data_IF_491512501269
#
_entry.id   IF_491512501269
#
_cell.length_a   1.000
_cell.length_b   1.000
_cell.length_c   1.000
_cell.angle_alpha   90.00
_cell.angle_beta   90.00
_cell.angle_gamma   90.00
#
_symmetry.space_group_name_H-M   'P 1'
#
loop_
_entity.id
_entity.type
_entity.pdbx_description
1 polymer ?
#
# COMPACT_ATOMS: atom_id res chain seq x y z
N UNK A 1 7.49 -36.85 -19.60
CA UNK A 1 9.19 -36.53 -19.82
C UNK A 1 9.25 -34.93 -19.71
N UNK A 2 8.75 -34.17 -20.48
CA UNK A 2 8.93 -32.46 -20.58
C UNK A 2 8.46 -31.76 -19.35
N UNK A 3 7.70 -32.35 -18.83
CA UNK A 3 7.08 -31.76 -17.60
C UNK A 3 7.87 -31.39 -16.73
N UNK A 4 8.73 -32.95 -16.34
CA UNK A 4 10.01 -32.89 -15.25
C UNK A 4 11.24 -32.24 -15.54
N UNK A 5 11.42 -32.10 -16.64
CA UNK A 5 12.69 -31.80 -17.01
C UNK A 5 12.81 -29.99 -17.02
N UNK A 6 11.28 -29.60 -17.61
CA UNK A 6 11.53 -28.06 -17.65
C UNK A 6 11.57 -27.16 -16.35
N UNK A 7 11.17 -27.85 -15.21
CA UNK A 7 11.42 -27.55 -13.77
C UNK A 7 13.05 -27.93 -13.18
N UNK A 8 13.40 -29.12 -13.47
CA UNK A 8 14.76 -29.25 -12.85
C UNK A 8 15.51 -28.59 -13.06
N UNK A 9 15.30 -28.15 -14.53
CA UNK A 9 16.35 -27.31 -15.51
C UNK A 9 16.41 -25.69 -15.39
N UNK A 10 15.20 -25.14 -14.96
CA UNK A 10 15.11 -23.82 -14.14
C UNK A 10 15.63 -23.56 -12.81
N UNK A 11 15.37 -24.84 -12.18
CA UNK A 11 15.34 -24.64 -10.32
C UNK A 11 17.20 -24.74 -10.21
N UNK A 12 18.13 -25.42 -11.00
CA UNK A 12 19.64 -25.95 -10.80
C UNK A 12 20.23 -24.70 -11.54
N UNK A 13 20.17 -24.15 -11.70
CA UNK A 13 20.66 -22.40 -12.67
C UNK A 13 21.29 -21.82 -11.62
N UNK A 14 22.49 -21.91 -11.43
CA UNK A 14 23.14 -20.91 -10.43
C UNK A 14 23.19 -19.16 -10.64
N UNK A 15 22.42 -18.70 -11.85
CA UNK A 15 21.77 -17.78 -11.72
C UNK A 15 20.73 -17.24 -10.52
N UNK A 16 19.69 -18.40 -10.42
CA UNK A 16 18.80 -18.33 -9.91
C UNK A 16 19.05 -18.27 -7.83
N UNK A 17 19.63 -18.85 -8.03
CA UNK A 17 20.32 -18.92 -6.69
C UNK A 17 20.66 -17.61 -6.40
N UNK A 18 21.65 -17.04 -7.14
CA UNK A 18 22.32 -15.33 -7.12
C UNK A 18 21.34 -14.41 -7.21
N UNK A 19 20.59 -14.60 -7.81
CA UNK A 19 19.12 -13.76 -7.80
C UNK A 19 18.22 -13.59 -6.93
N UNK A 20 18.00 -14.92 -5.84
CA UNK A 20 17.71 -15.29 -4.51
C UNK A 20 18.53 -14.42 -3.48
N UNK A 21 19.79 -14.47 -3.80
CA UNK A 21 20.65 -13.62 -2.74
C UNK A 21 20.88 -12.59 -2.99
N UNK A 22 20.80 -11.77 -4.11
CA UNK A 22 20.79 -10.72 -4.43
C UNK A 22 19.47 -10.00 -3.65
N UNK A 23 17.94 -10.48 -4.13
CA UNK A 23 16.80 -10.04 -3.32
C UNK A 23 16.83 -9.72 -2.20
N UNK A 24 17.28 -11.33 -1.39
CA UNK A 24 17.47 -11.05 0.28
C UNK A 24 18.65 -10.25 0.44
N UNK A 25 19.63 -9.82 -0.27
CA UNK A 25 20.15 -8.38 0.26
C UNK A 25 19.64 -7.27 0.01
N UNK A 26 18.87 -6.73 -0.83
CA UNK A 26 17.90 -5.83 -0.74
C UNK A 26 17.03 -5.66 0.22
N UNK A 27 16.07 -6.94 0.26
CA UNK A 27 15.56 -6.67 1.36
C UNK A 27 15.74 -6.53 2.98
N UNK A 28 17.28 -7.34 3.16
CA UNK A 28 17.77 -6.75 4.55
C UNK A 28 17.99 -5.25 4.53
N UNK A 29 18.59 -4.84 3.16
CA UNK A 29 18.83 -3.48 3.29
C UNK A 29 17.76 -2.39 3.62
N UNK A 30 16.87 -2.40 3.11
CA UNK A 30 15.34 -1.91 3.30
C UNK A 30 14.64 -2.24 4.79
N UNK A 31 14.52 -3.08 5.10
CA UNK A 31 14.75 -3.62 6.89
C UNK A 31 15.27 -2.75 7.56
N UNK A 32 16.68 -2.86 7.19
CA UNK A 32 17.63 -2.50 8.31
C UNK A 32 17.29 -0.26 7.81
N UNK A 33 16.89 0.46 6.54
CA UNK A 33 16.48 1.52 6.62
C UNK A 33 14.89 1.92 7.37
N UNK A 34 14.23 1.11 7.28
CA UNK A 34 12.80 1.14 8.20
C UNK A 34 13.16 0.96 9.53
N UNK A 35 14.30 0.24 10.02
CA UNK A 35 15.10 0.30 11.77
C UNK A 35 15.25 1.91 12.42
N UNK A 36 15.85 2.35 11.02
CA UNK A 36 16.56 3.31 11.51
C UNK A 36 15.65 4.58 11.42
N UNK A 37 14.76 4.81 10.65
CA UNK A 37 13.22 5.58 10.61
C UNK A 37 12.75 5.67 11.62
N UNK A 38 12.76 3.91 12.37
CA UNK A 38 11.76 3.94 13.28
C UNK A 38 12.14 4.67 14.72
N UNK A 39 13.58 4.32 15.22
CA UNK A 39 14.43 4.56 16.06
C UNK A 39 14.64 6.24 16.39
N UNK A 40 14.82 6.59 14.58
CA UNK A 40 15.33 8.28 14.44
C UNK A 40 13.34 8.81 15.44
N UNK A 41 12.29 8.01 14.60
CA UNK A 41 10.59 8.93 15.14
C UNK A 41 9.74 8.20 16.18
N UNK A 42 10.61 7.25 17.41
CA UNK A 42 10.21 6.97 18.63
C UNK A 42 9.58 8.19 19.40
N UNK A 43 9.85 9.63 19.21
CA UNK A 43 9.65 10.60 19.81
C UNK A 43 8.07 11.05 19.46
N UNK A 44 7.48 10.59 18.36
CA UNK A 44 6.14 11.05 17.80
C UNK A 44 4.66 10.26 18.51
N UNK A 45 5.28 9.45 19.06
CA UNK A 45 4.05 8.29 19.46
C UNK A 45 2.59 8.44 19.30
N UNK A 46 1.91 7.71 18.72
CA UNK A 46 0.31 7.49 18.19
C UNK A 46 -0.68 8.35 18.99
N UNK A 47 -0.39 8.61 20.15
CA UNK A 47 -0.98 9.56 21.07
C UNK A 47 -1.14 10.79 20.81
N UNK A 48 -0.69 11.25 19.75
CA UNK A 48 -0.32 12.66 19.63
C UNK A 48 -1.24 13.93 19.86
N UNK A 49 -2.63 13.72 19.65
CA UNK A 49 -3.45 14.57 20.85
C UNK A 49 -3.40 14.25 22.42
N UNK A 50 -3.38 13.30 22.63
CA UNK A 50 -3.61 12.65 24.18
C UNK A 50 -1.97 14.39 24.74
N UNK A 51 -0.57 13.90 24.16
CA UNK A 51 0.32 14.82 24.13
C UNK A 51 0.43 16.18 23.84
N UNK A 52 -0.17 16.55 22.92
CA UNK A 52 -0.87 17.63 22.95
C UNK A 52 -1.87 18.38 23.93
N UNK A 53 -2.43 17.37 24.58
CA UNK A 53 -3.14 17.85 25.38
C UNK A 53 -3.05 17.76 26.70
N UNK A 54 -2.38 17.52 26.97
CA UNK A 54 -1.50 17.52 28.50
C UNK A 54 -0.31 18.79 28.58
N UNK A 55 0.68 19.10 27.15
CA UNK A 55 0.89 20.01 27.04
C UNK A 55 0.09 21.40 26.96
N UNK A 56 -1.15 21.11 26.44
CA UNK A 56 -2.20 22.30 26.66
C UNK A 56 -2.62 22.28 28.26
N UNK A 57 -2.76 21.49 28.27
CA UNK A 57 -3.04 21.73 30.24
C UNK A 57 -1.77 22.77 30.86
N UNK A 58 -0.37 22.60 30.81
CA UNK A 58 0.38 23.39 30.95
C UNK A 58 0.20 24.74 30.62
N UNK A 59 0.05 25.19 29.67
CA UNK A 59 -0.77 26.40 29.29
C UNK A 59 -1.79 27.42 29.51
N UNK A 60 -2.83 26.35 29.86
CA UNK A 60 -4.35 26.92 29.82
C UNK A 60 -4.51 27.30 31.27
N UNK A 61 -3.98 27.50 32.37
CA UNK A 61 -4.06 28.55 33.20
C UNK A 61 -3.89 29.77 33.00
N UNK A 62 -2.69 29.96 32.09
CA UNK A 62 -2.30 31.12 31.78
C UNK A 62 -3.44 31.81 30.77
N UNK A 63 -4.18 30.66 29.80
CA UNK A 63 -5.18 31.54 28.91
C UNK A 63 -5.94 31.46 29.58
N UNK A 64 -6.97 30.99 30.72
CA UNK A 64 -7.93 31.29 31.41
C UNK A 64 -7.81 32.45 32.09
N UNK A 65 -6.38 32.79 33.17
CA UNK A 65 -6.27 34.07 33.82
C UNK A 65 -6.43 35.13 32.46
N UNK A 66 -6.14 35.15 31.17
CA UNK A 66 -6.13 36.17 30.14
C UNK A 66 -7.39 35.96 30.00
N UNK A 67 -8.61 35.49 29.31
CA UNK A 67 -9.86 35.29 29.09
C UNK A 67 -10.86 36.43 30.04
N UNK A 68 -10.61 35.87 31.42
CA UNK A 68 -10.97 36.53 33.11
C UNK A 68 -10.72 37.58 32.74
N UNK A 69 -9.28 38.45 32.50
CA UNK A 69 -8.94 40.20 32.30
C UNK A 69 -9.74 40.57 31.54
N UNK A 70 -9.82 39.89 30.68
CA UNK A 70 -10.77 40.32 29.12
C UNK A 70 -11.89 40.57 29.18
N UNK A 71 -12.33 40.24 30.27
CA UNK A 71 -14.05 40.35 31.19
C UNK A 71 -14.52 39.48 30.05
N UNK A 72 -14.09 38.21 29.24
CA UNK A 72 -14.80 37.20 28.44
C UNK A 72 -15.04 36.44 29.63
N UNK A 73 -16.46 35.47 29.61
CA UNK A 73 -16.26 34.72 30.66
C UNK A 73 -15.74 33.33 30.38
N UNK A 74 -14.75 33.35 30.94
CA UNK A 74 -13.18 32.25 31.01
C UNK A 74 -14.35 30.98 31.82
N UNK A 75 -14.84 30.58 31.13
CA UNK A 75 -15.96 28.99 31.27
C UNK A 75 -15.13 27.86 30.82
N UNK A 76 -14.60 27.65 32.03
CA UNK A 76 -13.74 26.58 31.92
C UNK A 76 -15.01 25.36 31.98
N UNK A 77 -14.38 24.83 30.77
CA UNK A 77 -15.34 23.97 29.98
C UNK A 77 -15.51 22.49 30.94
N UNK A 78 -16.16 21.68 31.29
CA UNK A 78 -15.71 20.23 31.79
C UNK A 78 -15.30 19.27 30.83
N UNK A 79 -15.14 19.52 29.83
CA UNK A 79 -14.79 18.80 28.24
C UNK A 79 -13.48 18.99 28.60
N UNK A 80 -12.34 20.35 29.03
CA UNK A 80 -11.21 19.81 29.30
C UNK A 80 -10.32 19.00 30.07
N UNK A 81 -11.48 18.98 31.20
CA UNK A 81 -11.09 17.88 32.25
C UNK A 81 -11.13 16.50 31.72
N UNK A 82 -12.33 16.21 31.13
CA UNK A 82 -12.57 15.08 30.53
C UNK A 82 -11.22 14.69 29.55
N UNK A 83 -10.86 15.95 28.63
CA UNK A 83 -9.72 15.23 27.95
C UNK A 83 -8.40 15.12 28.47
N UNK A 84 -7.98 15.94 29.41
CA UNK A 84 -6.94 15.90 30.62
C UNK A 84 -6.71 14.49 31.05
N UNK A 85 -7.78 14.58 31.52
CA UNK A 85 -7.85 12.65 32.19
C UNK A 85 -7.63 11.74 31.26
N UNK A 86 -8.62 11.74 30.54
CA UNK A 86 -8.62 10.84 29.12
C UNK A 86 -6.79 10.53 28.76
N UNK A 87 -6.16 12.07 28.58
CA UNK A 87 -4.42 11.82 28.07
C UNK A 87 -4.11 11.49 28.97
N UNK A 88 -4.06 11.53 30.24
CA UNK A 88 -3.35 11.10 31.30
C UNK A 88 -3.38 9.74 31.26
N UNK A 89 -4.30 9.04 30.82
CA UNK A 89 -4.88 7.80 31.42
C UNK A 89 -4.85 6.93 29.71
N UNK A 90 -4.50 7.46 28.83
CA UNK A 90 -4.21 6.67 27.18
C UNK A 90 -1.93 6.65 27.62
N UNK A 91 -1.53 7.80 28.32
CA UNK A 91 0.08 7.75 28.62
C UNK A 91 0.54 6.59 29.48
N UNK A 92 -0.73 6.42 30.64
CA UNK A 92 -0.63 5.61 31.83
C UNK A 92 -0.49 3.95 31.13
N UNK A 93 -1.66 3.71 30.21
CA UNK A 93 -1.91 2.71 29.42
C UNK A 93 -0.93 2.46 28.32
N UNK A 94 -0.33 3.17 28.19
CA UNK A 94 0.90 3.06 27.12
C UNK A 94 1.81 2.63 27.49
N UNK A 95 2.16 3.41 28.48
CA UNK A 95 3.43 2.56 29.42
C UNK A 95 3.07 1.25 30.32
N UNK A 96 1.63 0.77 30.46
CA UNK A 96 1.89 -0.54 30.90
C UNK A 96 1.40 -1.38 29.61
N UNK A 97 1.56 -0.91 28.48
CA UNK A 97 1.38 -1.98 27.36
C UNK A 97 -0.06 -2.48 26.88
N UNK A 98 -0.94 -1.71 27.69
CA UNK A 98 -2.65 -1.83 27.54
C UNK A 98 -2.84 -1.00 26.48
N UNK A 99 -2.83 -1.76 25.16
CA UNK A 99 -3.09 -0.91 23.66
C UNK A 99 -4.44 -0.72 23.71
N UNK A 100 -5.60 -1.51 23.76
CA UNK A 100 -6.74 -0.94 23.95
C UNK A 100 -7.58 -0.15 25.04
N UNK A 101 -7.27 -0.14 25.80
CA UNK A 101 -7.30 1.32 26.69
C UNK A 101 -6.37 2.40 26.10
N UNK A 102 -5.33 2.64 25.47
CA UNK A 102 -5.04 3.86 24.90
C UNK A 102 -5.38 4.33 23.47
N UNK A 103 -5.87 3.37 23.05
CA UNK A 103 -7.21 3.43 21.74
C UNK A 103 -8.23 4.23 22.23
N UNK A 104 -9.09 3.81 23.21
CA UNK A 104 -10.04 4.13 24.00
C UNK A 104 -10.27 5.28 24.40
N UNK A 105 -8.90 5.83 25.09
CA UNK A 105 -8.42 7.39 25.72
C UNK A 105 -8.19 8.28 24.96
N UNK A 106 -7.56 7.84 23.73
CA UNK A 106 -6.99 8.56 22.66
C UNK A 106 -7.87 8.68 21.53
N UNK A 107 -9.17 8.00 21.57
CA UNK A 107 -10.37 8.49 20.56
C UNK A 107 -11.16 9.27 21.31
N UNK A 108 -11.27 8.91 22.76
CA UNK A 108 -12.16 10.29 23.42
C UNK A 108 -11.65 11.87 23.37
N UNK A 109 -10.44 11.76 23.46
CA UNK A 109 -9.50 13.05 23.57
C UNK A 109 -10.32 13.66 21.85
N UNK A 110 -9.62 12.88 21.17
CA UNK A 110 -10.01 13.04 19.44
C UNK A 110 -11.21 13.82 19.33
N UNK A 111 -12.85 13.02 19.68
CA UNK A 111 -13.96 13.56 19.37
C UNK A 111 -13.69 14.69 20.30
N UNK A 112 -13.32 15.13 21.54
CA UNK A 112 -13.44 16.01 22.39
C UNK A 112 -12.82 17.48 22.10
N UNK A 113 -11.47 17.17 21.29
CA UNK A 113 -11.23 18.03 20.64
C UNK A 113 -11.92 18.55 18.99
N UNK A 114 -12.53 17.39 18.48
CA UNK A 114 -13.45 17.39 17.40
C UNK A 114 -14.83 18.21 17.48
N UNK A 115 -15.25 18.26 18.93
CA UNK A 115 -16.45 19.34 19.31
C UNK A 115 -16.04 20.20 20.03
N UNK A 116 -14.68 20.66 20.13
CA UNK A 116 -14.14 21.87 21.11
C UNK A 116 -13.84 22.42 19.66
N UNK A 117 -13.15 22.31 18.72
CA UNK A 117 -13.01 23.14 17.79
C UNK A 117 -13.69 23.47 16.19
N UNK A 118 -14.72 22.65 16.36
CA UNK A 118 -15.78 22.68 15.51
C UNK A 118 -16.85 23.63 15.50
N UNK A 119 -17.29 24.37 14.11
CA UNK A 119 -18.58 24.87 14.16
C UNK A 119 -19.48 24.43 13.98
N UNK A 120 -20.92 24.74 14.15
CA UNK A 120 -22.19 23.79 14.00
C UNK A 120 -22.46 23.28 12.37
N UNK A 121 -21.81 24.09 11.86
CA UNK A 121 -22.00 23.40 10.23
C UNK A 121 -21.30 22.01 10.16
N UNK A 122 -19.86 22.46 10.67
CA UNK A 122 -19.15 21.19 10.83
C UNK A 122 -19.60 19.58 11.78
N UNK A 123 -19.95 20.53 12.18
CA UNK A 123 -20.77 19.25 13.72
C UNK A 123 -21.73 18.32 12.81
N UNK A 124 -22.30 18.91 11.59
CA UNK A 124 -23.57 17.62 10.61
C UNK A 124 -22.57 16.65 9.90
N UNK A 125 -21.11 16.71 9.71
CA UNK A 125 -20.47 15.83 9.57
C UNK A 125 -19.16 14.83 10.42
N UNK A 126 -19.35 15.32 11.52
CA UNK A 126 -18.45 14.75 13.02
C UNK A 126 -19.00 13.66 13.64
N UNK A 127 -20.47 14.52 13.82
CA UNK A 127 -21.54 13.71 14.87
C UNK A 127 -22.40 12.17 14.14
N UNK A 128 -22.03 11.98 12.61
CA UNK A 128 -22.74 10.82 12.53
C UNK A 128 -21.62 9.54 12.41
N UNK A 129 -20.29 10.37 12.58
CA UNK A 129 -19.16 9.25 12.52
C UNK A 129 -18.85 9.06 13.98
N UNK A 130 -18.55 10.36 15.07
CA UNK A 130 -18.31 10.36 16.14
C UNK A 130 -18.77 9.80 17.37
N UNK A 131 -20.01 10.27 17.09
CA UNK A 131 -21.00 9.93 18.25
C UNK A 131 -21.45 8.30 18.51
N UNK A 132 -21.88 7.22 17.30
CA UNK A 132 -21.70 5.97 17.41
C UNK A 132 -19.92 5.69 18.17
N UNK A 133 -19.20 6.53 17.46
CA UNK A 133 -17.82 5.89 18.50
C UNK A 133 -17.75 6.05 20.19
N UNK A 134 -18.21 7.00 19.91
CA UNK A 134 -18.27 7.33 21.54
C UNK A 134 -19.21 6.74 22.59
N UNK A 135 -20.22 6.39 22.18
CA UNK A 135 -21.33 5.44 22.71
C UNK A 135 -20.30 4.05 22.58
N UNK A 136 -19.86 3.97 22.01
CA UNK A 136 -19.24 2.54 22.05
C UNK A 136 -18.17 2.34 23.04
N UNK A 137 -17.31 3.09 22.49
CA UNK A 137 -16.11 3.50 23.71
C UNK A 137 -16.35 3.94 25.04
N UNK A 138 -17.50 4.87 25.38
CA UNK A 138 -17.31 5.45 26.42
C UNK A 138 -19.37 5.44 26.93
N UNK A 139 -19.80 4.15 26.75
CA UNK A 139 -20.92 4.16 27.18
C UNK A 139 -21.57 5.02 28.53
N UNK A 140 -21.03 5.04 29.74
CA UNK A 140 -21.44 5.61 30.79
C UNK A 140 -21.55 6.90 30.73
N UNK A 141 -20.67 7.89 29.79
CA UNK A 141 -20.35 9.31 29.64
C UNK A 141 -21.51 9.59 28.60
N UNK A 142 -21.80 10.70 28.61
CA UNK A 142 -23.21 11.25 27.57
C UNK A 142 -22.05 11.79 26.64
N UNK A 143 -22.33 11.96 25.17
CA UNK A 143 -21.73 12.16 24.27
C UNK A 143 -21.50 13.99 24.09
N UNK A 144 -20.84 14.34 23.65
CA UNK A 144 -19.83 15.76 24.54
C UNK A 144 -20.23 17.20 23.37
N UNK A 145 -21.82 16.87 22.70
CA UNK A 145 -22.32 17.65 21.63
C UNK A 145 -22.38 19.16 22.29
N UNK A 146 -22.04 19.76 23.32
CA UNK A 146 -22.55 21.25 23.74
C UNK A 146 -23.73 21.48 23.66
N UNK A 147 -24.48 20.44 23.57
CA UNK A 147 -26.18 21.34 23.49
C UNK A 147 -26.26 22.45 21.96
N UNK A 148 -25.22 21.92 20.88
CA UNK A 148 -25.43 22.63 20.28
C UNK A 148 -25.14 24.00 20.26
N UNK A 149 -24.04 24.47 20.69
CA UNK A 149 -23.35 25.54 21.35
C UNK A 149 -21.53 25.41 20.54
N UNK A 150 -21.47 26.20 20.16
CA UNK A 150 -19.99 26.72 19.42
C UNK A 150 -18.86 27.07 20.89
N UNK A 151 -17.86 26.85 21.15
CA UNK A 151 -16.78 27.03 22.19
C UNK A 151 -15.95 28.43 21.27
N UNK A 152 -16.35 29.79 21.97
CA UNK A 152 -15.87 30.95 21.21
C UNK A 152 -14.32 30.85 21.88
N UNK A 153 -13.64 29.96 21.62
CA UNK A 153 -11.59 30.14 21.52
C UNK A 153 -11.31 31.06 21.12
N UNK A 154 -11.35 32.25 21.31
CA UNK A 154 -10.87 32.89 19.87
C UNK A 154 -9.47 32.97 19.85
N UNK A 155 -8.96 32.34 19.14
CA UNK A 155 -7.75 31.54 18.81
C UNK A 155 -7.22 31.63 17.55
N UNK A 156 -5.82 32.22 16.75
CA UNK A 156 -5.89 32.22 15.32
C UNK A 156 -5.49 30.69 15.09
N UNK A 157 -6.07 29.71 15.17
CA UNK A 157 -5.61 28.10 15.82
C UNK A 157 -6.87 27.10 15.26
N UNK A 158 -7.97 28.32 15.67
CA UNK A 158 -9.47 27.75 15.35
C UNK A 158 -8.92 26.69 13.93
N UNK A 159 -9.42 25.12 13.67
CA UNK A 159 -9.26 24.44 12.58
C UNK A 159 -10.21 25.59 11.52
N UNK A 160 -9.57 26.20 10.67
CA UNK A 160 -9.67 27.71 9.64
C UNK A 160 -10.28 26.72 8.94
N UNK A 161 -10.38 25.33 7.93
CA UNK A 161 -10.81 24.66 7.16
C UNK A 161 -11.47 23.15 7.43
N UNK A 162 -12.79 23.36 6.40
CA UNK A 162 -13.46 21.66 6.87
C UNK A 162 -12.25 20.32 6.72
N UNK A 163 -11.22 20.59 5.91
CA UNK A 163 -10.39 19.59 5.07
C UNK A 163 -9.87 19.28 6.58
N UNK A 164 -9.24 19.89 7.34
CA UNK A 164 -8.86 19.32 8.77
C UNK A 164 -9.56 18.48 9.68
N UNK A 165 -10.96 18.81 9.83
CA UNK A 165 -11.42 18.10 10.11
C UNK A 165 -12.40 16.58 9.73
N UNK A 166 -12.07 16.37 8.32
CA UNK A 166 -12.29 15.07 7.39
C UNK A 166 -10.99 14.63 7.26
N UNK A 167 -10.11 14.81 7.68
CA UNK A 167 -8.54 14.33 8.30
C UNK A 167 -8.66 13.50 9.36
N UNK A 168 -8.73 14.44 10.25
CA UNK A 168 -9.24 14.19 11.90
C UNK A 168 -10.23 12.64 12.00
N UNK A 169 -11.45 12.95 11.23
CA UNK A 169 -12.57 11.98 11.44
C UNK A 169 -11.57 10.79 10.36
N UNK A 170 -11.06 10.66 9.37
CA UNK A 170 -10.29 9.55 8.76
C UNK A 170 -9.06 8.66 9.70
N UNK A 171 -8.95 9.42 10.43
CA UNK A 171 -7.78 9.15 11.13
C UNK A 171 -8.47 8.54 12.81
N UNK A 172 -10.27 8.80 12.97
CA UNK A 172 -11.00 8.31 14.34
C UNK A 172 -11.42 7.04 13.72
N UNK A 173 -12.02 6.88 12.54
CA UNK A 173 -12.47 5.99 11.93
C UNK A 173 -10.82 4.42 11.63
N UNK A 174 -9.84 5.21 11.94
CA UNK A 174 -9.16 4.10 11.40
C UNK A 174 -8.16 3.23 12.99
N UNK A 175 -8.38 4.62 13.99
CA UNK A 175 -7.96 4.39 15.61
C UNK A 175 -9.41 2.73 15.90
N UNK A 176 -10.80 3.72 15.42
CA UNK A 176 -11.26 2.61 15.79
C UNK A 176 -11.70 1.93 14.88
N UNK A 177 -10.95 1.49 14.16
CA UNK A 177 -11.21 -0.11 13.61
C UNK A 177 -9.80 -0.91 14.11
N UNK A 178 -8.60 0.10 14.50
CA UNK A 178 -7.93 -0.90 15.14
C UNK A 178 -9.01 -1.58 16.73
N UNK A 179 -9.16 -0.59 17.26
CA UNK A 179 -9.76 -0.99 18.55
C UNK A 179 -10.55 -1.83 18.74
N UNK A 180 -11.41 -1.92 17.56
CA UNK A 180 -12.23 -3.13 17.17
C UNK A 180 -11.69 -4.72 17.43
N UNK A 181 -10.27 -4.61 16.60
CA UNK A 181 -10.06 -5.36 15.81
C UNK A 181 -8.93 -6.09 16.89
N UNK A 182 -8.82 -5.04 17.94
CA UNK A 182 -7.89 -5.36 18.80
C UNK A 182 -6.39 -5.42 18.15
N UNK A 183 -6.19 -4.74 17.55
CA UNK A 183 -4.78 -4.73 16.91
C UNK A 183 -3.72 -3.77 17.61
N UNK A 184 -2.73 -3.78 18.46
CA UNK A 184 -1.92 -2.93 18.80
C UNK A 184 -1.37 -1.27 17.51
N UNK A 185 -1.48 0.00 18.01
CA UNK A 185 -0.90 1.10 17.43
C UNK A 185 0.00 0.90 16.50
N UNK A 186 0.00 0.70 14.89
CA UNK A 186 0.91 1.04 13.95
C UNK A 186 1.45 2.10 13.46
N UNK A 187 2.43 2.61 13.69
CA UNK A 187 2.63 3.58 12.63
C UNK A 187 3.59 3.33 11.39
N UNK A 188 3.92 4.06 10.29
CA UNK A 188 4.28 4.01 9.21
C UNK A 188 6.22 3.01 9.27
N UNK A 189 6.75 4.44 10.40
CA UNK A 189 7.93 4.23 10.56
C UNK A 189 8.05 2.59 11.82
N UNK A 190 6.82 2.36 12.06
CA UNK A 190 7.33 1.43 12.96
C UNK A 190 7.85 0.05 12.24
N UNK A 191 9.20 -0.33 12.71
CA UNK A 191 9.75 -1.37 12.45
C UNK A 191 9.19 -2.60 12.84
N UNK A 192 8.39 -2.95 11.99
CA UNK A 192 7.08 -4.21 11.91
C UNK A 192 7.15 -4.97 10.67
N UNK A 193 6.98 -6.12 10.37
CA UNK A 193 6.71 -7.18 9.63
C UNK A 193 5.60 -6.85 8.59
N UNK A 194 4.15 -5.90 8.60
CA UNK A 194 3.46 -5.09 7.93
C UNK A 194 4.19 -4.20 7.13
N UNK A 195 4.85 -3.35 7.89
CA UNK A 195 5.21 -2.10 7.09
C UNK A 195 6.32 -2.57 6.18
N UNK A 196 7.36 -3.37 6.59
CA UNK A 196 8.31 -3.90 5.44
C UNK A 196 7.47 -4.79 4.82
N UNK A 197 6.51 -5.22 4.64
CA UNK A 197 5.93 -5.99 3.21
C UNK A 197 5.38 -5.13 2.38
N UNK A 198 4.64 -3.90 2.69
CA UNK A 198 3.91 -2.56 2.27
C UNK A 198 4.75 -2.26 2.02
N UNK A 199 5.90 -1.55 2.00
CA UNK A 199 7.05 -0.75 1.48
C UNK A 199 7.90 -1.97 0.43
N UNK A 200 8.27 -2.87 0.35
CA UNK A 200 8.72 -3.64 -0.55
C UNK A 200 7.32 -4.11 -1.88
N UNK A 201 6.47 -3.82 -1.79
CA UNK A 201 5.52 -4.52 -2.65
C UNK A 201 5.65 -3.64 -3.92
N UNK A 202 5.76 -2.12 -3.70
CA UNK A 202 6.08 -1.38 -4.98
C UNK A 202 7.40 -1.18 -5.44
N UNK A 203 8.12 -1.58 -5.06
CA UNK A 203 9.81 -1.27 -5.36
C UNK A 203 10.33 -2.85 -5.74
N UNK A 204 10.38 -3.71 -4.66
CA UNK A 204 11.48 -4.79 -4.84
C UNK A 204 10.43 -5.98 -5.42
N UNK A 205 9.70 -6.18 -4.94
CA UNK A 205 8.74 -7.71 -5.65
C UNK A 205 8.26 -6.81 -7.12
N UNK A 206 8.09 -6.72 -7.98
CA UNK A 206 7.55 -6.22 -9.28
C UNK A 206 9.06 -6.00 -9.96
N UNK A 207 10.01 -5.69 -9.70
CA UNK A 207 11.42 -5.66 -10.26
C UNK A 207 12.05 -7.17 -9.95
N UNK A 208 11.99 -7.53 -8.90
CA UNK A 208 12.49 -8.79 -9.19
C UNK A 208 11.41 -10.01 -9.84
N UNK A 209 10.21 -9.73 -10.16
CA UNK A 209 9.90 -10.46 -11.01
C UNK A 209 9.95 -10.24 -12.66
N UNK A 210 10.17 -9.20 -12.94
CA UNK A 210 11.04 -9.15 -14.18
C UNK A 210 12.33 -9.96 -14.39
N UNK A 211 13.28 -9.45 -13.73
CA UNK A 211 14.71 -9.99 -13.97
C UNK A 211 14.27 -11.97 -13.31
N UNK A 212 13.55 -12.33 -12.74
CA UNK A 212 13.31 -13.91 -12.73
C UNK A 212 13.21 -14.04 -13.97
N UNK A 213 11.64 -13.24 -14.45
CA UNK A 213 11.49 -13.83 -16.09
C UNK A 213 12.09 -13.96 -16.94
N UNK A 214 12.96 -12.37 -16.99
CA UNK A 214 13.95 -12.18 -18.13
C UNK A 214 15.18 -13.54 -17.71
N UNK A 215 15.73 -13.39 -16.94
CA UNK A 215 17.16 -14.27 -16.92
C UNK A 215 16.48 -15.82 -16.85
N UNK A 216 15.74 -16.46 -16.77
CA UNK A 216 14.97 -17.87 -16.42
C UNK A 216 14.50 -18.03 -17.81
N UNK A 217 13.59 -17.42 -18.34
CA UNK A 217 13.00 -17.42 -19.81
C UNK A 217 14.28 -17.96 -21.02
N UNK A 218 15.18 -16.81 -20.77
CA UNK A 218 16.14 -16.71 -21.64
C UNK A 218 17.35 -18.54 -21.82
N UNK A 219 17.45 -18.87 -20.75
CA UNK A 219 18.04 -19.84 -20.31
C UNK A 219 16.90 -21.10 -21.14
N UNK A 220 16.16 -21.25 -20.50
CA UNK A 220 14.90 -22.33 -21.04
C UNK A 220 14.30 -22.34 -22.52
N UNK A 221 14.67 -21.34 -23.13
CA UNK A 221 14.34 -21.01 -24.73
C UNK A 221 15.70 -21.07 -25.59
N UNK A 222 16.59 -20.42 -25.47
CA UNK A 222 18.02 -21.01 -25.80
C UNK A 222 18.60 -22.20 -25.91
N UNK A 223 18.38 -23.10 -24.78
CA UNK A 223 18.89 -24.22 -24.84
C UNK A 223 18.50 -24.90 -25.62
N UNK A 224 16.94 -24.75 -25.75
CA UNK A 224 16.31 -25.47 -26.82
C UNK A 224 16.52 -25.50 -28.72
N UNK A 225 17.17 -24.40 -28.59
CA UNK A 225 17.11 -23.58 -30.05
C UNK A 225 18.70 -23.86 -30.42
N UNK A 226 19.72 -24.30 -29.22
CA UNK A 226 20.90 -24.75 -29.26
C UNK A 226 20.95 -26.17 -29.74
N UNK A 227 19.63 -26.63 -28.76
CA UNK A 227 20.04 -28.45 -29.21
C UNK A 227 18.81 -29.00 -30.10
N UNK A 228 18.47 -28.24 -31.02
CA UNK A 228 17.57 -28.21 -32.34
C UNK A 228 16.82 -28.86 -31.83
N UNK A 229 16.14 -29.63 -30.43
CA UNK A 229 14.69 -29.94 -30.43
C UNK A 229 13.65 -29.19 -30.95
N UNK A 230 13.61 -27.92 -31.16
CA UNK A 230 12.22 -27.02 -31.65
C UNK A 230 12.32 -27.25 -32.96
N UNK A 231 13.55 -27.55 -33.57
CA UNK A 231 13.30 -28.41 -34.93
C UNK A 231 12.26 -29.27 -35.84
N UNK A 232 11.91 -29.95 -34.89
CA UNK A 232 10.96 -31.34 -35.27
C UNK A 232 9.09 -31.36 -34.74
N UNK A 233 9.51 -30.01 -33.71
CA UNK A 233 7.96 -29.53 -33.07
C UNK A 233 7.50 -28.14 -33.87
N UNK A 234 8.24 -27.32 -34.51
CA UNK A 234 7.99 -26.54 -34.96
C UNK A 234 7.72 -26.54 -36.10
N UNK A 235 8.08 -27.19 -36.75
CA UNK A 235 7.57 -27.67 -38.23
C UNK A 235 6.03 -27.90 -38.88
N UNK A 236 5.51 -27.78 -38.23
CA UNK A 236 3.63 -28.00 -37.63
C UNK A 236 3.11 -26.86 -36.92
N UNK A 237 2.24 -25.80 -37.94
CA UNK A 237 1.69 -24.93 -37.30
C UNK A 237 0.86 -25.17 -36.08
N UNK A 238 -0.03 -26.43 -36.58
CA UNK A 238 -0.53 -26.90 -34.82
C UNK A 238 0.27 -27.48 -33.61
N UNK A 239 1.39 -27.77 -33.97
CA UNK A 239 2.51 -28.26 -32.80
C UNK A 239 2.69 -26.95 -32.62
N UNK A 240 3.14 -25.58 -32.66
CA UNK A 240 3.52 -24.49 -32.51
C UNK A 240 2.66 -23.96 -31.43
N UNK A 241 1.48 -23.97 -31.39
CA UNK A 241 0.71 -23.20 -30.32
C UNK A 241 0.81 -24.14 -29.27
N UNK A 242 0.57 -25.47 -29.56
CA UNK A 242 0.40 -26.39 -28.89
C UNK A 242 1.84 -26.29 -27.55
N UNK A 243 2.75 -25.86 -28.12
CA UNK A 243 4.16 -25.61 -27.73
C UNK A 243 4.62 -24.64 -26.53
N UNK A 244 3.72 -23.40 -27.20
CA UNK A 244 3.88 -22.10 -26.72
C UNK A 244 2.97 -22.02 -25.48
N UNK A 245 1.57 -22.94 -25.37
CA UNK A 245 1.26 -22.64 -24.29
C UNK A 245 1.82 -23.66 -23.72
N UNK A 246 2.33 -24.82 -23.69
CA UNK A 246 3.03 -25.30 -22.81
C UNK A 246 3.78 -25.15 -21.98
N UNK A 247 5.24 -24.00 -22.72
CA UNK A 247 6.36 -23.38 -22.42
C UNK A 247 6.01 -22.25 -21.34
N UNK A 248 4.58 -21.93 -21.78
CA UNK A 248 4.01 -20.52 -21.17
C UNK A 248 3.72 -20.98 -19.71
N UNK A 249 2.53 -22.17 -19.69
CA UNK A 249 2.40 -23.00 -18.23
C UNK A 249 4.05 -23.32 -17.38
N UNK A 250 4.32 -24.44 -18.20
CA UNK A 250 5.64 -24.84 -17.47
C UNK A 250 6.46 -23.65 -16.63
N UNK A 251 6.88 -22.65 -17.42
CA UNK A 251 7.57 -21.48 -16.88
C UNK A 251 6.83 -20.85 -15.62
N UNK A 252 5.45 -20.68 -16.07
CA UNK A 252 4.30 -20.08 -14.61
C UNK A 252 4.71 -21.34 -13.51
N UNK A 253 4.45 -22.21 -13.78
CA UNK A 253 4.67 -23.40 -12.54
C UNK A 253 6.05 -23.39 -11.79
N UNK A 254 7.19 -22.71 -12.66
CA UNK A 254 8.38 -22.80 -12.28
C UNK A 254 8.57 -21.30 -11.19
N UNK A 255 8.32 -20.45 -11.85
CA UNK A 255 8.38 -18.87 -11.24
C UNK A 255 7.88 -18.48 -10.03
N UNK A 256 6.26 -19.29 -10.55
CA UNK A 256 5.38 -18.05 -9.55
C UNK A 256 5.81 -18.76 -7.88
N UNK A 257 5.74 -20.28 -7.61
CA UNK A 257 6.21 -20.78 -6.67
C UNK A 257 7.19 -20.13 -6.14
N UNK A 258 7.83 -20.07 -6.31
CA UNK A 258 9.94 -19.57 -6.34
C UNK A 258 9.87 -18.12 -5.59
N UNK A 259 9.18 -17.36 -6.73
CA UNK A 259 8.65 -16.14 -6.42
C UNK A 259 8.10 -16.23 -4.67
N UNK A 260 6.57 -16.70 -4.56
CA UNK A 260 5.95 -16.78 -3.29
C UNK A 260 6.59 -17.47 -2.40
N UNK A 261 7.51 -18.54 -2.40
CA UNK A 261 8.84 -18.95 -1.31
C UNK A 261 9.96 -17.89 -1.15
N UNK A 262 10.28 -16.90 -2.49
CA UNK A 262 11.29 -16.10 -1.51
C UNK A 262 10.48 -14.43 -0.85
N UNK A 263 9.37 -14.78 -1.17
CA UNK A 263 8.45 -13.27 -0.44
C UNK A 263 7.89 -14.07 1.13
N UNK A 264 7.64 -15.43 1.26
CA UNK A 264 7.69 -15.77 2.53
C UNK A 264 8.76 -16.10 3.25
N UNK A 265 9.84 -16.19 2.68
CA UNK A 265 10.85 -16.49 3.61
C UNK A 265 11.53 -14.80 3.42
N UNK A 266 11.59 -14.11 2.80
CA UNK A 266 11.64 -12.28 3.38
C UNK A 266 10.50 -12.09 4.37
N UNK A 267 9.18 -12.59 4.63
CA UNK A 267 8.65 -11.65 5.47
C UNK A 267 8.83 -12.80 6.84
N UNK A 268 9.18 -14.26 6.60
CA UNK A 268 9.35 -15.14 8.22
C UNK A 268 10.74 -13.97 8.58
N UNK A 269 11.78 -14.05 7.71
CA UNK A 269 12.79 -13.73 8.06
C UNK A 269 12.44 -12.24 9.16
N UNK A 270 12.21 -11.15 7.92
CA UNK A 270 11.30 -9.65 8.96
C UNK A 270 10.36 -9.68 10.28
N UNK A 271 9.87 -10.68 10.69
CA UNK A 271 8.92 -10.76 11.69
C UNK A 271 10.02 -11.75 12.18
N UNK A 272 11.38 -12.45 12.39
CA UNK A 272 12.29 -12.38 13.36
C UNK A 272 13.00 -11.40 13.83
N UNK A 273 13.23 -11.02 13.00
CA UNK A 273 13.85 -9.59 13.16
C UNK A 273 13.18 -8.18 13.51
N UNK A 274 12.22 -8.39 13.60
CA UNK A 274 11.08 -7.35 13.64
C UNK A 274 9.68 -7.03 14.98
N UNK A 275 9.53 -6.88 15.33
CA UNK A 275 7.91 -7.38 16.19
C UNK A 275 7.11 -8.09 14.79
N UNK A 276 6.25 -8.68 15.39
CA UNK A 276 5.05 -9.21 14.46
C UNK A 276 3.78 -8.80 14.59
N UNK A 277 3.44 -7.81 13.73
CA UNK A 277 1.81 -7.47 13.76
C UNK A 277 0.64 -8.71 13.12
N UNK A 278 -0.31 -8.20 13.60
CA UNK A 278 -1.14 -9.18 12.96
C UNK A 278 -1.84 -8.45 11.60
N UNK A 279 -1.93 -9.73 10.71
CA UNK A 279 -2.35 -9.66 9.62
C UNK A 279 -3.60 -9.12 9.19
N UNK A 280 -4.63 -8.63 10.06
CA UNK A 280 -5.76 -7.75 10.25
C UNK A 280 -5.63 -6.24 10.29
N UNK A 281 -4.33 -5.99 10.00
CA UNK A 281 -3.85 -4.45 10.22
C UNK A 281 -4.55 -3.67 9.15
N UNK A 282 -5.30 -2.85 9.48
CA UNK A 282 -6.26 -1.99 8.61
C UNK A 282 -5.06 -1.64 7.32
N UNK A 283 -5.81 -1.73 6.36
CA UNK A 283 -4.61 -0.49 5.48
C UNK A 283 -6.26 0.34 4.42
N UNK A 284 -5.89 1.72 4.21
CA UNK A 284 -6.63 2.83 3.65
C UNK A 284 -7.03 1.90 2.22
N UNK A 285 -8.12 1.98 1.95
CA UNK A 285 -8.43 2.08 -0.05
C UNK A 285 -9.42 2.59 0.29
N UNK A 286 -10.38 2.67 -0.90
CA UNK A 286 -11.59 3.35 -1.28
C UNK A 286 -12.57 2.43 -2.05
N UNK A 287 -13.69 2.41 -1.75
CA UNK A 287 -15.41 1.64 -1.94
C UNK A 287 -15.77 1.52 -3.45
N UNK A 288 -14.68 2.58 -4.35
CA UNK A 288 -14.90 2.48 -5.76
C UNK A 288 -13.70 1.19 -6.62
N UNK A 289 -13.00 0.58 -6.10
CA UNK A 289 -11.95 -0.20 -6.74
C UNK A 289 -12.48 -0.68 -7.34
N UNK A 290 -13.58 -1.77 -7.14
CA UNK A 290 -14.10 -2.89 -8.28
C UNK A 290 -15.05 -2.01 -8.93
N UNK A 291 -15.57 -0.75 -9.00
CA UNK A 291 -16.58 -0.54 -9.56
C UNK A 291 -16.74 0.77 -10.94
N UNK A 292 -15.42 1.74 -10.69
CA UNK A 292 -14.88 2.79 -11.21
C UNK A 292 -13.84 2.25 -12.20
N UNK A 293 -13.44 3.34 -13.34
CA UNK A 293 -12.23 2.90 -14.21
C UNK A 293 -11.06 3.87 -13.85
N UNK A 294 -11.65 4.77 -13.64
CA UNK A 294 -10.45 6.07 -13.10
C UNK A 294 -11.87 6.81 -12.09
N UNK A 295 -10.53 7.25 -11.37
CA UNK A 295 -10.80 7.84 -9.84
C UNK A 295 -9.64 9.44 -9.42
N UNK A 296 -10.00 10.11 -8.89
CA UNK A 296 -9.18 11.15 -8.70
C UNK A 296 -8.15 10.72 -7.19
N UNK A 297 -6.99 9.96 -7.66
CA UNK A 297 -6.23 9.59 -6.63
C UNK A 297 -5.37 10.19 -5.72
N UNK A 298 -4.82 10.01 -4.32
CA UNK A 298 -3.81 10.88 -4.10
C UNK A 298 -2.48 11.09 -4.30
N UNK A 299 -1.98 12.54 -5.25
CA UNK A 299 -0.91 12.76 -5.45
C UNK A 299 0.42 12.57 -4.03
N UNK A 300 1.26 11.12 -3.91
CA UNK A 300 1.69 10.91 -2.86
C UNK A 300 3.46 11.19 -3.27
N UNK A 301 3.78 11.62 -4.87
CA UNK A 301 5.18 11.58 -5.08
C UNK A 301 5.09 13.49 -5.38
N UNK A 302 4.22 14.34 -5.17
CA UNK A 302 4.33 15.95 -5.25
C UNK A 302 4.92 16.15 -3.28
N UNK A 303 6.14 16.76 -3.42
CA UNK A 303 6.94 17.25 -2.28
C UNK A 303 5.45 18.68 -1.47
N UNK A 304 5.30 17.86 -0.50
CA UNK A 304 3.98 19.07 0.08
C UNK A 304 5.09 20.04 1.02
N UNK A 305 4.96 21.22 0.32
CA UNK A 305 5.66 22.65 1.13
C UNK A 305 5.37 23.12 2.05
N UNK A 306 3.88 22.56 2.72
CA UNK A 306 3.87 23.07 3.67
C UNK A 306 4.42 22.48 4.87
N UNK A 307 4.68 23.17 6.05
CA UNK A 307 5.05 23.18 7.39
C UNK A 307 3.85 21.80 8.38
N UNK A 308 2.29 22.67 8.10
CA UNK A 308 1.23 22.00 8.25
C UNK A 308 0.59 20.89 8.01
N UNK A 309 0.02 20.87 6.52
CA UNK A 309 -0.46 19.97 5.40
C UNK A 309 0.92 18.89 4.63
N UNK A 310 1.76 18.35 5.36
CA UNK A 310 2.97 17.14 5.13
C UNK A 310 2.07 16.49 4.74
N UNK A 311 3.07 15.03 4.11
CA UNK A 311 2.19 13.34 3.90
C UNK A 311 2.48 13.20 5.21
N UNK A 312 1.06 12.32 5.58
CA UNK A 312 1.16 11.62 6.98
C UNK A 312 0.64 10.15 6.95
N UNK A 313 0.72 9.84 7.66
CA UNK A 313 0.61 7.82 7.90
C UNK A 313 -0.58 7.18 7.97
N UNK A 314 -1.60 6.86 7.38
CA UNK A 314 -2.41 5.92 8.39
C UNK A 314 -2.38 4.59 8.08
N UNK A 315 -1.97 3.59 9.74
CA UNK A 315 -1.16 2.78 9.42
C UNK A 315 0.10 2.56 8.65
N UNK A 316 0.34 1.82 8.15
CA UNK A 316 1.17 1.66 6.77
C UNK A 316 1.11 2.34 5.74
N UNK A 317 -0.25 3.14 5.86
CA UNK A 317 -0.38 3.14 4.00
C UNK A 317 0.22 5.55 4.03
N UNK A 318 0.77 5.86 3.45
CA UNK A 318 1.40 6.87 3.23
C UNK A 318 0.10 7.72 2.69
N UNK A 319 -0.18 8.95 2.94
CA UNK A 319 -1.39 10.08 2.55
C UNK A 319 -0.80 11.12 2.11
N UNK A 320 -1.76 11.21 1.15
CA UNK A 320 -1.96 12.82 0.81
C UNK A 320 -3.10 13.38 1.50
N UNK A 321 -2.80 14.12 3.03
CA UNK A 321 -3.87 14.86 3.64
C UNK A 321 -5.05 15.59 2.99
N UNK A 322 -4.38 16.59 1.61
CA UNK A 322 -5.29 17.35 0.98
C UNK A 322 -6.29 16.48 0.30
N UNK A 323 -5.14 15.61 -0.58
CA UNK A 323 -6.23 14.94 -1.81
C UNK A 323 -6.89 13.75 -1.05
N UNK A 324 -6.96 12.96 -0.08
CA UNK A 324 -7.70 12.34 0.76
C UNK A 324 -8.51 12.94 1.19
N UNK A 325 -8.74 14.27 1.47
CA UNK A 325 -9.90 14.64 1.88
C UNK A 325 -10.64 15.31 1.13
N UNK A 326 -10.52 16.04 -0.05
CA UNK A 326 -11.03 16.88 -1.31
C UNK A 326 -11.29 15.68 -2.05
N UNK A 327 -10.51 14.82 -2.13
CA UNK A 327 -11.02 13.89 -3.68
C UNK A 327 -11.64 12.15 -3.31
N UNK A 328 -11.07 11.95 -1.82
CA UNK A 328 -11.58 10.60 -1.69
C UNK A 328 -11.95 10.21 0.14
N UNK A 329 -12.55 11.26 0.61
CA UNK A 329 -13.44 11.31 2.15
C UNK A 329 -14.01 10.17 1.77
N UNK A 330 -15.56 10.72 1.14
CA UNK A 330 -16.67 9.58 1.00
C UNK A 330 -16.88 8.45 0.22
N UNK A 331 -15.23 8.27 0.22
CA UNK A 331 -15.26 6.74 -0.55
C UNK A 331 -13.98 5.76 0.34
N UNK A 332 -13.48 6.66 1.41
CA UNK A 332 -12.53 5.90 2.03
C UNK A 332 -13.18 4.61 3.05
N UNK A 333 -12.71 3.97 2.81
CA UNK A 333 -12.88 2.20 3.41
C UNK A 333 -11.53 1.52 4.02
N UNK A 334 -11.78 0.49 4.86
CA UNK A 334 -10.34 0.15 5.56
C UNK A 334 -10.88 -1.36 4.87
N UNK A 335 -9.32 -1.93 4.21
CA UNK A 335 -9.41 -3.63 3.96
C UNK A 335 -8.52 -4.17 4.63
N UNK A 336 -8.28 -5.44 5.26
CA UNK A 336 -7.57 -6.04 6.40
C UNK A 336 -6.05 -6.57 5.39
N UNK A 337 -4.86 -6.29 6.01
CA UNK A 337 -3.77 -6.63 5.01
C UNK A 337 -3.77 -7.75 4.54
N UNK A 338 -4.09 -9.07 4.95
CA UNK A 338 -4.03 -9.63 4.38
C UNK A 338 -5.19 -9.99 2.98
N UNK A 339 -6.32 -9.27 3.34
CA UNK A 339 -6.96 -9.12 1.85
C UNK A 339 -6.44 -7.82 0.73
N UNK A 340 -5.88 -7.45 1.16
CA UNK A 340 -4.49 -6.34 0.27
C UNK A 340 -3.08 -7.22 -0.17
N UNK A 341 -2.52 -8.28 0.75
CA UNK A 341 -1.80 -9.20 0.32
C UNK A 341 -2.43 -9.98 -1.42
N UNK A 342 -3.86 -10.80 -0.57
CA UNK A 342 -4.39 -11.47 -2.12
C UNK A 342 -4.55 -10.66 -3.04
N UNK A 343 -5.27 -9.88 -2.96
CA UNK A 343 -5.46 -8.86 -4.27
C UNK A 343 -3.97 -8.54 -4.87
N UNK A 344 -2.93 -8.29 -4.05
CA UNK A 344 -1.85 -7.68 -4.62
C UNK A 344 -1.25 -8.59 -5.50
N UNK A 345 -1.29 -10.14 -4.77
CA UNK A 345 -0.70 -11.28 -5.29
C UNK A 345 -1.60 -11.82 -6.92
N UNK A 346 -2.86 -11.63 -6.75
CA UNK A 346 -3.35 -11.72 -7.92
C UNK A 346 -3.01 -11.12 -9.38
N UNK A 347 -3.09 -9.79 -8.64
CA UNK A 347 -2.40 -8.69 -9.98
C UNK A 347 -1.01 -9.24 -10.39
N UNK A 348 0.01 -9.60 -9.19
CA UNK A 348 1.29 -10.33 -10.03
C UNK A 348 1.21 -11.17 -10.60
N UNK A 349 0.28 -11.80 -10.58
CA UNK A 349 -0.06 -13.10 -11.24
C UNK A 349 -0.12 -12.71 -12.86
N UNK A 350 -1.00 -11.87 -12.80
CA UNK A 350 -1.49 -11.07 -14.29
C UNK A 350 -0.36 -10.94 -15.01
N UNK A 351 0.35 -10.00 -13.87
CA UNK A 351 1.63 -9.21 -14.22
C UNK A 351 2.69 -10.47 -14.84
N UNK A 352 2.80 -11.43 -14.07
CA UNK A 352 3.79 -12.18 -14.68
C UNK A 352 3.43 -13.10 -15.62
N UNK A 353 2.44 -13.20 -16.25
CA UNK A 353 2.02 -13.98 -17.20
C UNK A 353 2.17 -13.27 -18.49
N UNK A 354 2.02 -11.73 -18.30
CA UNK A 354 1.66 -10.51 -19.66
C UNK A 354 3.93 -10.47 -19.79
N UNK A 355 4.71 -10.46 -18.83
CA UNK A 355 6.03 -10.34 -19.03
C UNK A 355 6.68 -11.48 -19.24
N UNK A 356 5.96 -12.63 -19.04
CA UNK A 356 6.37 -14.07 -19.18
C UNK A 356 6.09 -14.13 -21.28
N UNK A 357 4.52 -13.96 -21.05
CA UNK A 357 3.94 -14.22 -22.47
C UNK A 357 5.24 -12.98 -23.76
N UNK A 358 5.49 -11.79 -23.52
CA UNK A 358 5.89 -11.11 -24.53
C UNK A 358 7.41 -11.70 -24.35
N UNK A 359 8.43 -12.05 -23.36
CA UNK A 359 9.68 -12.29 -23.37
C UNK A 359 9.51 -13.89 -24.31
N UNK A 360 8.68 -14.84 -23.51
CA UNK A 360 8.61 -15.90 -24.82
C UNK A 360 8.44 -15.73 -25.92
N UNK A 361 7.44 -14.80 -26.51
CA UNK A 361 7.24 -14.28 -27.98
C UNK A 361 8.70 -13.42 -28.63
N UNK A 362 9.28 -13.37 -28.10
CA UNK A 362 10.74 -12.17 -28.48
C UNK A 362 11.60 -13.07 -28.91
N UNK A 363 11.78 -14.02 -27.74
CA UNK A 363 12.67 -15.34 -27.77
C UNK A 363 12.76 -16.17 -28.69
N UNK A 364 10.91 -16.29 -29.17
CA UNK A 364 10.94 -17.19 -30.33
C UNK A 364 10.83 -16.92 -31.58
N UNK A 365 10.60 -15.12 -31.92
CA UNK A 365 10.95 -14.54 -32.69
C UNK A 365 12.41 -14.20 -33.47
N UNK A 366 13.72 -14.36 -32.12
CA UNK A 366 14.99 -13.69 -32.50
C UNK A 366 15.49 -15.20 -32.23
N UNK A 367 16.87 -15.99 -32.98
CA UNK A 367 17.12 -16.55 -33.58
C UNK A 367 18.48 -16.87 -32.56
N UNK A 368 19.16 -15.01 -31.79
CA UNK A 368 20.03 -15.30 -30.78
C UNK A 368 19.80 -14.48 -29.61
N UNK A 369 20.32 -15.16 -28.34
CA UNK A 369 20.12 -15.54 -27.29
C UNK A 369 20.44 -13.85 -26.67
N UNK A 370 21.78 -13.24 -26.79
CA UNK A 370 21.84 -11.88 -26.71
C UNK A 370 20.89 -10.51 -27.06
N UNK A 371 20.54 -10.86 -28.46
CA UNK A 371 19.47 -10.20 -29.34
C UNK A 371 18.22 -9.54 -28.74
N UNK A 372 17.68 -11.22 -28.49
CA UNK A 372 16.39 -11.16 -27.81
C UNK A 372 16.10 -10.44 -26.55
N UNK A 373 17.37 -11.35 -25.38
CA UNK A 373 17.64 -10.56 -24.49
C UNK A 373 17.57 -8.51 -24.33
N UNK A 374 18.42 -8.24 -24.87
CA UNK A 374 18.31 -6.57 -25.59
C UNK A 374 17.15 -6.48 -26.05
N UNK A 375 15.94 -6.38 -26.94
CA UNK A 375 14.64 -6.38 -27.06
C UNK A 375 13.83 -6.58 -26.43
N UNK A 376 13.81 -7.28 -25.55
CA UNK A 376 12.87 -7.55 -24.08
C UNK A 376 12.82 -6.69 -23.20
N UNK A 377 14.45 -6.20 -23.20
CA UNK A 377 14.42 -5.31 -22.03
C UNK A 377 14.55 -4.09 -22.63
N UNK A 378 14.41 -3.95 -24.01
CA UNK A 378 14.51 -2.19 -24.68
C UNK A 378 12.85 -2.18 -25.11
N UNK A 379 12.07 -3.58 -24.81
CA UNK A 379 10.75 -3.59 -24.90
C UNK A 379 9.73 -2.94 -23.44
N UNK A 380 10.40 -3.43 -22.40
CA UNK A 380 9.92 -3.37 -21.08
C UNK A 380 10.29 -2.06 -20.66
N UNK A 381 11.12 -1.69 -20.95
CA UNK A 381 12.44 -0.37 -20.68
C UNK A 381 11.39 0.63 -21.67
N UNK A 382 10.91 0.47 -22.80
CA UNK A 382 10.29 1.50 -23.45
C UNK A 382 8.45 1.31 -22.99
N UNK A 383 8.04 0.27 -22.27
CA UNK A 383 6.68 0.41 -21.53
C UNK A 383 7.01 1.75 -19.96
N UNK A 384 8.52 0.90 -19.83
CA UNK A 384 8.28 1.98 -18.42
C UNK A 384 8.35 3.53 -18.81
N UNK A 385 9.49 3.73 -20.05
CA UNK A 385 9.53 5.55 -20.17
C UNK A 385 7.86 5.81 -20.55
N UNK A 386 7.11 4.77 -21.33
CA UNK A 386 5.52 5.64 -21.73
C UNK A 386 4.80 5.65 -20.18
N UNK A 387 5.07 4.62 -19.06
CA UNK A 387 4.29 4.60 -17.64
C UNK A 387 4.57 6.08 -16.89
N UNK A 388 6.32 6.28 -17.32
CA UNK A 388 6.77 7.30 -16.27
C UNK A 388 6.21 8.53 -17.00
N UNK A 389 6.15 8.84 -18.18
CA UNK A 389 6.46 10.20 -18.53
C UNK A 389 5.10 10.77 -19.31
N UNK A 390 4.10 9.12 -19.03
CA UNK A 390 2.51 9.43 -19.83
C UNK A 390 1.80 9.02 -18.56
N UNK A 391 1.79 9.12 -17.51
CA UNK A 391 1.36 8.21 -16.22
C UNK A 391 -0.57 8.51 -16.11
N UNK A 392 -0.77 8.99 -17.21
CA UNK A 392 -2.76 8.96 -17.84
C UNK A 392 -2.76 7.85 -18.48
N UNK A 393 -1.70 7.11 -19.26
CA UNK A 393 -2.13 6.13 -20.37
C UNK A 393 -2.17 4.63 -19.68
N UNK A 394 -2.77 4.11 -20.35
CA UNK A 394 -3.07 2.91 -20.08
C UNK A 394 -2.12 1.92 -20.31
N UNK A 395 -1.07 1.22 -19.24
CA UNK A 395 -0.28 0.84 -19.37
C UNK A 395 -0.36 -0.42 -18.40
N UNK A 396 0.61 -1.94 -19.20
CA UNK A 396 0.84 -3.11 -18.07
C UNK A 396 1.81 -2.89 -17.36
N UNK A 397 2.69 -2.00 -17.02
CA UNK A 397 3.81 -1.41 -16.55
C UNK A 397 2.99 -0.68 -15.10
N UNK A 398 1.15 -0.76 -15.33
CA UNK A 398 1.04 -0.20 -13.86
C UNK A 398 0.44 -1.00 -13.11
N UNK A 399 0.90 -2.30 -13.01
CA UNK A 399 1.36 -3.40 -12.16
C UNK A 399 2.45 -3.10 -11.23
N UNK A 400 3.01 -1.84 -11.25
CA UNK A 400 4.25 -1.83 -10.65
C UNK A 400 4.06 -0.35 -9.69
N UNK A 401 2.48 -0.29 -9.42
CA UNK A 401 1.76 0.54 -8.49
C UNK A 401 0.73 0.08 -7.62
N UNK A 402 1.21 -1.80 -7.88
CA UNK A 402 -0.32 -2.13 -7.53
C UNK A 402 -0.84 -1.42 -6.18
N UNK A 403 0.04 -1.44 -5.11
CA UNK A 403 -0.54 -1.27 -4.09
C UNK A 403 -0.79 0.28 -3.97
N UNK A 404 -0.11 1.41 -4.18
CA UNK A 404 -0.36 2.49 -4.77
C UNK A 404 -2.03 2.48 -5.28
N UNK A 405 -2.24 1.60 -6.29
CA UNK A 405 -3.69 1.47 -6.74
C UNK A 405 -4.45 1.37 -5.64
N UNK A 406 -4.46 -0.06 -5.26
CA UNK A 406 -5.29 -0.35 -3.38
C UNK A 406 -4.97 0.48 -2.85
N UNK A 407 -4.56 1.78 -2.46
CA UNK A 407 -4.58 2.34 -1.58
C UNK A 407 -5.31 3.73 -1.86
N UNK A 408 -5.74 3.61 -3.40
CA UNK A 408 -6.30 5.03 -4.09
C UNK A 408 -5.15 6.21 -4.18
N UNK A 409 -3.99 6.14 -4.04
CA UNK A 409 -2.92 7.05 -4.47
C UNK A 409 -2.56 6.74 -5.79
N UNK A 410 -2.95 5.92 -6.50
CA UNK A 410 -3.06 6.50 -8.10
C UNK A 410 -4.20 7.09 -8.28
N UNK A 411 -4.44 7.33 -10.01
CA UNK A 411 -5.92 7.46 -10.59
C UNK A 411 -6.61 6.41 -11.14
N UNK A 412 -5.90 5.32 -11.05
CA UNK A 412 -6.14 3.85 -11.89
C UNK A 412 -7.07 3.15 -10.72
N UNK A 413 -8.08 2.43 -10.93
CA UNK A 413 -8.88 1.56 -9.82
C UNK A 413 -8.27 0.02 -10.14
N UNK A 414 -7.93 -0.34 -9.10
CA UNK A 414 -8.04 -2.19 -9.69
C UNK A 414 -8.64 -2.58 -10.96
N UNK A 415 -10.19 -2.84 -10.36
CA UNK A 415 -11.10 -2.64 -12.18
C UNK A 415 -9.89 -2.72 -13.47
N UNK A 416 -9.74 -1.38 -13.27
CA UNK A 416 -8.83 -0.56 -14.60
C UNK A 416 -7.20 -1.68 -15.01
N UNK A 417 -6.78 -1.72 -13.76
CA UNK A 417 -5.67 -2.42 -13.74
C UNK A 417 -5.68 -3.95 -14.27
N UNK A 418 -6.78 -4.51 -13.86
CA UNK A 418 -7.12 -5.99 -14.13
C UNK A 418 -7.35 -5.98 -15.47
N UNK A 419 -8.41 -4.45 -16.01
CA UNK A 419 -8.84 -5.06 -17.69
C UNK A 419 -7.12 -4.68 -18.66
N UNK A 420 -6.65 -3.82 -17.88
CA UNK A 420 -5.76 -3.42 -18.76
C UNK A 420 -4.39 -4.46 -19.05
N UNK A 421 -4.37 -5.43 -17.59
CA UNK A 421 -3.24 -6.61 -17.60
C UNK A 421 -3.53 -7.67 -18.51
N UNK A 422 -5.31 -7.89 -18.57
CA UNK A 422 -5.87 -8.90 -19.46
C UNK A 422 -6.00 -8.56 -20.63
N UNK A 423 -6.57 -6.93 -21.21
CA UNK A 423 -6.37 -6.64 -22.31
C UNK A 423 -4.74 -6.72 -23.47
N UNK A 424 -3.86 -6.70 -22.42
CA UNK A 424 -2.18 -6.29 -22.58
C UNK A 424 -2.50 -8.12 -23.21
N UNK A 425 -2.26 -9.00 -22.06
CA UNK A 425 -1.87 -10.89 -22.35
C UNK A 425 -2.79 -10.70 -23.55
N UNK A 426 -4.13 -10.30 -23.56
CA UNK A 426 -4.92 -11.35 -24.77
C UNK A 426 -4.17 -10.39 -26.04
N UNK A 427 -3.63 -9.38 -26.12
CA UNK A 427 -3.04 -8.44 -27.42
C UNK A 427 -1.79 -9.13 -28.00
N UNK A 428 -1.19 -9.65 -26.66
CA UNK A 428 0.08 -9.99 -26.79
C UNK A 428 0.35 -11.71 -27.59
N UNK A 429 -0.90 -12.75 -26.74
CA UNK A 429 -0.73 -13.87 -27.22
C UNK A 429 -1.70 -13.64 -28.70
N UNK A 430 -2.04 -12.61 -28.95
CA UNK A 430 -2.57 -12.87 -30.58
C UNK A 430 -1.68 -12.15 -31.01
N UNK A 431 -0.97 -11.26 -31.27
CA UNK A 431 0.31 -10.82 -32.51
C UNK A 431 1.22 -11.83 -31.81
N UNK A 432 1.54 -12.29 -30.94
CA UNK A 432 2.87 -13.59 -30.70
C UNK A 432 2.15 -14.83 -31.71
N UNK A 433 0.90 -15.28 -31.70
CA UNK A 433 0.40 -16.37 -32.41
C UNK A 433 0.29 -15.85 -33.98
N UNK A 434 -0.39 -14.37 -34.12
CA UNK A 434 -0.15 -14.24 -35.73
C UNK A 434 1.44 -14.16 -35.98
N UNK A 435 2.13 -13.29 -35.50
CA UNK A 435 3.98 -13.55 -36.34
C UNK A 435 4.67 -15.11 -36.28
N UNK A 436 4.05 -15.84 -35.21
CA UNK A 436 4.75 -17.34 -35.22
C UNK A 436 4.36 -18.14 -36.38
N UNK A 437 3.00 -17.95 -36.83
CA UNK A 437 2.35 -18.74 -37.77
C UNK A 437 3.16 -18.15 -39.12
N UNK A 438 3.80 -16.73 -39.08
CA UNK A 438 4.11 -16.46 -40.53
C UNK A 438 5.66 -16.90 -40.41
N UNK A 439 5.85 -16.39 -39.29
CA UNK A 439 7.85 -16.80 -39.33
C UNK A 439 8.18 -18.14 -40.23
N UNK A 440 8.63 -17.73 -41.38
CA UNK A 440 9.77 -19.06 -41.63
C UNK A 440 10.56 -18.95 -40.85
N UNK A 441 10.30 -20.50 -40.70
CA UNK A 441 11.92 -21.09 -40.34
C UNK A 441 12.63 -22.08 -40.87
N UNK A 442 13.18 -20.30 -41.85
CA UNK A 442 14.86 -20.43 -42.67
C UNK A 442 16.16 -20.65 -41.25
N UNK A 443 16.51 -22.56 -41.75
CA UNK A 443 17.49 -22.43 -41.31
C UNK A 443 18.93 -21.83 -41.77
#
# INVERSE_FOLDING_TARGET
MLKSYGIRQVLNKKVFFILIVVIVFVCISELNNLKLEDFNNRSTIGINHSINAIKFNEGLETIFLSYEKEGRDGKYVPYFNLAFKSAELAMENMKQGNYTEVYRYEMMVRILDLNLYSHLEQREYIEPIARPIWEDISPDIEYPDNNGEEFDIDRPSAIDTNDDFKYWLTHLQYLYTCYNLGIPYVEDHSANNMVFLYKIMDKVIPVSIILFILLLTYDTVSEEHRIHISRNILSQPFKRHTYLRKKIISNIVAIVPAIIITIILICIFAGIYTDSHSLKMPILTTNNQWTEFYHNGMDIEKKQDSKIFGSDNLGATLVNKIDLVKKLFDKVVYISFWQMIVTYFLEMILFIIFILSITIYISATTNKKSISMGVSVGFIGGLYLVYKYFPKIPNPLLALETRNIISGASNFTLLSLTLIQVASILIVVLLGNYLFNRKDISY
#
